data_IF_303362570491
#
_entry.id   IF_303362570491
#
_cell.length_a   1.000
_cell.length_b   1.000
_cell.length_c   1.000
_cell.angle_alpha   90.00
_cell.angle_beta   90.00
_cell.angle_gamma   90.00
#
_symmetry.space_group_name_H-M   'P 1'
#
loop_
_entity.id
_entity.type
_entity.pdbx_description
1 polymer ?
#
# COMPACT_ATOMS: atom_id res chain seq x y z
N UNK A 1 32.38 -6.90 24.83
CA UNK A 1 30.86 -6.68 26.07
C UNK A 1 29.77 -6.23 24.71
N UNK A 2 28.99 -7.49 24.27
CA UNK A 2 27.89 -7.52 23.45
C UNK A 2 26.16 -6.83 24.31
N UNK A 3 25.78 -5.81 23.78
CA UNK A 3 24.75 -5.71 24.34
C UNK A 3 23.70 -6.80 24.11
N UNK A 4 22.84 -7.24 24.81
CA UNK A 4 21.47 -8.19 24.29
C UNK A 4 20.19 -7.46 24.19
N UNK A 5 19.94 -8.03 23.01
CA UNK A 5 18.95 -7.38 22.40
C UNK A 5 17.38 -7.23 23.58
N UNK A 6 16.30 -6.70 22.89
CA UNK A 6 15.38 -6.51 24.25
C UNK A 6 14.31 -7.38 23.55
N UNK A 7 13.65 -8.45 24.44
CA UNK A 7 12.53 -9.29 23.56
C UNK A 7 11.50 -8.66 23.93
N UNK A 8 11.35 -8.85 22.81
CA UNK A 8 9.51 -8.03 22.46
C UNK A 8 8.47 -9.49 22.88
N UNK A 9 7.69 -9.27 24.12
CA UNK A 9 6.85 -9.99 24.11
C UNK A 9 5.29 -9.83 23.55
N UNK A 10 4.50 -11.36 23.21
CA UNK A 10 3.46 -11.10 22.53
C UNK A 10 2.37 -10.16 22.59
N UNK A 11 2.27 -9.06 23.53
CA UNK A 11 1.07 -8.32 24.20
C UNK A 11 1.19 -7.20 24.32
N UNK A 12 1.51 -6.64 23.41
CA UNK A 12 1.48 -4.82 23.15
C UNK A 12 0.65 -4.36 22.03
N UNK A 13 -0.33 -4.99 21.85
CA UNK A 13 -1.29 -3.73 20.30
C UNK A 13 -2.53 -4.01 20.77
N UNK A 14 -3.39 -3.38 21.34
CA UNK A 14 -4.50 -3.04 21.46
C UNK A 14 -4.26 -1.81 20.98
N UNK A 15 -4.37 -1.71 19.60
CA UNK A 15 -4.94 -0.06 19.38
C UNK A 15 -6.43 0.49 20.19
N UNK A 16 -6.16 1.84 20.81
CA UNK A 16 -7.24 2.61 21.53
C UNK A 16 -8.65 2.61 20.52
N UNK A 17 -9.32 2.23 20.64
CA UNK A 17 -10.74 2.77 19.88
C UNK A 17 -11.05 4.06 19.75
N UNK A 18 -11.21 4.50 18.71
CA UNK A 18 -11.22 5.88 19.02
C UNK A 18 -12.85 6.19 19.27
N UNK A 19 -13.43 7.40 20.58
CA UNK A 19 -14.35 7.65 20.72
C UNK A 19 -15.26 7.47 20.01
N UNK A 20 -16.93 7.59 20.22
CA UNK A 20 -17.90 7.35 19.08
C UNK A 20 -18.23 9.43 18.75
N UNK A 21 -17.67 9.66 17.88
CA UNK A 21 -18.07 11.21 16.87
C UNK A 21 -20.13 11.45 16.59
N UNK A 22 -20.03 12.60 16.97
CA UNK A 22 -21.16 12.88 16.79
C UNK A 22 -21.54 12.93 15.48
N UNK A 23 -22.92 13.01 14.80
CA UNK A 23 -23.39 12.77 13.88
C UNK A 23 -23.61 14.03 13.09
N UNK A 24 -22.62 13.92 11.93
CA UNK A 24 -22.53 15.05 10.61
C UNK A 24 -20.61 15.18 10.10
N UNK A 25 -20.03 14.15 10.75
CA UNK A 25 -18.34 13.83 10.28
C UNK A 25 -18.10 12.42 9.66
N UNK A 26 -18.41 12.24 8.51
CA UNK A 26 -17.95 10.87 8.02
C UNK A 26 -16.82 10.84 7.71
N UNK A 27 -16.00 11.36 8.02
CA UNK A 27 -14.32 11.06 8.29
C UNK A 27 -14.46 9.86 7.93
N UNK A 28 -14.59 8.78 7.02
CA UNK A 28 -15.03 7.42 7.05
C UNK A 28 -13.51 7.05 6.96
N UNK A 29 -13.16 6.54 8.43
CA UNK A 29 -11.65 6.74 8.88
C UNK A 29 -10.74 5.11 7.98
N UNK A 30 -10.57 4.94 7.28
CA UNK A 30 -10.39 3.82 6.70
C UNK A 30 -8.72 4.30 6.68
N UNK A 31 -8.11 2.84 6.74
CA UNK A 31 -6.85 2.42 7.23
C UNK A 31 -6.17 2.39 5.65
N UNK A 32 -4.76 2.45 6.24
CA UNK A 32 -3.60 2.56 4.91
C UNK A 32 -3.14 1.58 5.21
N UNK A 33 -2.71 0.75 4.68
CA UNK A 33 -1.70 -0.51 4.26
C UNK A 33 -0.77 -0.51 3.20
N UNK A 34 0.39 -1.30 3.44
CA UNK A 34 1.53 -1.30 2.34
C UNK A 34 2.21 -2.87 2.22
N UNK A 35 2.04 -2.98 0.78
CA UNK A 35 2.51 -4.53 0.23
C UNK A 35 4.09 -3.99 -0.09
N UNK A 36 4.81 -4.99 0.45
CA UNK A 36 6.30 -4.11 0.09
C UNK A 36 7.32 -5.45 0.01
N UNK A 37 8.51 -5.58 -1.04
CA UNK A 37 9.30 -6.77 -0.53
C UNK A 37 9.66 -6.72 0.92
N UNK A 38 10.51 -7.47 1.50
CA UNK A 38 10.96 -7.53 2.51
C UNK A 38 12.33 -6.33 2.60
N UNK A 39 12.96 -6.17 1.81
CA UNK A 39 13.67 -5.47 1.40
C UNK A 39 13.65 -4.04 1.50
N UNK A 40 12.13 -3.24 1.36
CA UNK A 40 12.03 -2.23 1.56
C UNK A 40 10.75 -1.63 2.65
N UNK A 41 10.14 -3.11 3.31
CA UNK A 41 9.60 -2.96 4.29
C UNK A 41 9.88 -2.45 5.75
N UNK A 42 11.06 -2.68 6.00
CA UNK A 42 11.56 -1.63 7.60
C UNK A 42 11.80 -0.06 6.91
N UNK A 43 11.74 0.57 5.51
CA UNK A 43 11.58 1.86 5.50
C UNK A 43 10.15 2.50 6.16
N UNK A 44 9.24 1.98 5.73
CA UNK A 44 7.91 1.82 6.01
C UNK A 44 7.39 1.73 7.36
N UNK A 45 8.43 0.52 8.20
CA UNK A 45 7.88 0.00 9.38
C UNK A 45 8.22 1.22 10.33
N UNK A 46 9.49 2.14 10.22
CA UNK A 46 10.37 3.10 10.39
C UNK A 46 9.31 4.48 10.33
N UNK A 47 8.67 4.73 9.62
CA UNK A 47 7.65 5.79 9.47
C UNK A 47 6.46 5.31 10.35
N UNK A 48 6.13 4.27 10.49
CA UNK A 48 4.78 3.67 11.39
C UNK A 48 3.91 3.44 10.71
N UNK A 49 4.47 2.89 9.29
CA UNK A 49 3.37 2.70 8.60
C UNK A 49 3.10 0.81 8.70
N UNK A 50 1.59 0.49 8.43
CA UNK A 50 1.42 -1.00 8.38
C UNK A 50 1.85 -1.00 7.49
N UNK A 51 2.93 -2.04 7.24
CA UNK A 51 3.44 -2.60 6.33
C UNK A 51 3.40 -4.67 6.19
N UNK A 52 2.66 -4.87 5.00
CA UNK A 52 2.72 -6.69 5.09
C UNK A 52 3.95 -7.07 3.74
N UNK A 53 4.81 -8.17 4.23
CA UNK A 53 6.00 -8.01 3.47
C UNK A 53 5.25 -9.62 2.17
N UNK A 54 5.58 -8.96 1.00
CA UNK A 54 5.30 -10.13 0.08
C UNK A 54 6.44 -10.72 -1.11
N UNK A 55 6.28 -11.69 -1.54
CA UNK A 55 7.92 -11.54 -2.63
C UNK A 55 7.24 -12.17 -3.80
N UNK A 56 6.01 -11.67 -4.10
CA UNK A 56 5.47 -11.94 -5.80
C UNK A 56 4.30 -11.27 -5.72
N UNK A 57 3.87 -11.43 -7.12
CA UNK A 57 2.47 -11.01 -7.60
C UNK A 57 1.45 -12.01 -7.19
N UNK A 58 1.58 -13.11 -6.79
CA UNK A 58 0.77 -14.05 -6.50
C UNK A 58 0.49 -13.82 -5.20
N UNK A 59 1.46 -13.65 -4.20
CA UNK A 59 1.18 -13.24 -2.99
C UNK A 59 0.52 -12.05 -2.68
N UNK A 60 1.33 -11.22 -3.30
CA UNK A 60 0.83 -10.01 -3.35
C UNK A 60 -1.01 -10.22 -4.18
N UNK A 61 -1.02 -10.37 -4.89
CA UNK A 61 -3.07 -10.62 -5.19
C UNK A 61 -3.66 -11.43 -4.37
N UNK A 62 -3.06 -12.63 -3.40
CA UNK A 62 -3.87 -12.89 -2.06
C UNK A 62 -4.30 -12.00 -1.13
N UNK A 63 -2.91 -11.61 -0.58
CA UNK A 63 -3.07 -10.61 0.05
C UNK A 63 -4.12 -9.35 -0.27
N UNK A 64 -3.94 -8.66 -1.33
CA UNK A 64 -5.31 -7.73 -1.58
C UNK A 64 -6.41 -8.57 -1.51
N UNK A 65 -6.53 -9.72 -1.94
CA UNK A 65 -8.25 -10.54 -2.22
C UNK A 65 -8.49 -10.35 -0.41
N UNK A 66 -7.41 -10.70 0.06
CA UNK A 66 -8.37 -10.95 1.52
C UNK A 66 -8.33 -9.17 2.71
N UNK A 67 -7.66 -8.14 2.12
CA UNK A 67 -7.91 -7.08 2.72
C UNK A 67 -9.33 -6.25 2.03
N UNK A 68 -9.49 -6.56 0.90
CA UNK A 68 -10.77 -6.30 -0.08
C UNK A 68 -11.75 -6.99 0.91
N UNK A 69 -11.89 -8.12 1.29
CA UNK A 69 -13.13 -9.17 2.07
C UNK A 69 -12.91 -8.70 3.39
N UNK A 70 -11.67 -8.12 4.51
CA UNK A 70 -11.61 -7.60 5.70
C UNK A 70 -12.31 -6.47 5.59
N UNK A 71 -12.38 -5.04 4.59
CA UNK A 71 -12.76 -4.13 4.52
C UNK A 71 -12.19 -3.13 5.63
N UNK A 72 -12.48 -2.21 5.63
CA UNK A 72 -12.02 -0.97 6.25
C UNK A 72 -10.51 -0.56 6.32
N UNK A 73 -10.11 -1.31 4.89
CA UNK A 73 -8.90 -0.57 4.70
C UNK A 73 -9.30 -0.05 3.06
N UNK A 74 -8.83 0.97 3.35
CA UNK A 74 -9.22 2.49 1.96
C UNK A 74 -8.32 2.97 1.05
N UNK A 75 -7.07 2.73 1.80
CA UNK A 75 -5.63 2.51 0.91
C UNK A 75 -4.85 1.58 0.74
N UNK A 76 -3.83 0.88 -0.43
CA UNK A 76 -3.31 0.19 -0.39
C UNK A 76 -1.33 0.59 -0.83
N UNK A 77 -1.11 1.05 -0.63
CA UNK A 77 0.61 1.01 -1.11
C UNK A 77 1.30 -0.28 -1.62
N UNK A 78 1.48 -0.43 -3.13
CA UNK A 78 2.27 -1.53 -3.45
C UNK A 78 3.78 -1.26 -4.26
N UNK A 79 4.38 -1.93 -3.76
CA UNK A 79 5.95 -2.05 -5.16
C UNK A 79 5.13 -1.70 -6.71
N UNK A 80 5.67 -1.45 -6.97
CA UNK A 80 5.50 -0.86 -8.44
C UNK A 80 5.74 -2.70 -9.27
N UNK A 81 6.35 -3.29 -8.93
CA UNK A 81 7.00 -4.39 -9.18
C UNK A 81 6.03 -5.59 -9.19
N UNK A 82 5.61 -5.80 -7.63
CA UNK A 82 4.53 -6.48 -7.61
C UNK A 82 3.21 -6.36 -7.75
N UNK A 83 2.60 -4.99 -8.38
CA UNK A 83 1.76 -4.93 -8.96
C UNK A 83 1.50 -5.08 -10.61
N UNK A 84 3.08 -4.90 -11.46
CA UNK A 84 2.85 -5.05 -12.30
C UNK A 84 3.08 -6.83 -12.50
N UNK A 85 3.29 -7.65 -11.63
CA UNK A 85 3.08 -8.75 -11.38
C UNK A 85 1.80 -9.35 -10.80
N UNK A 86 0.85 -8.87 -10.37
CA UNK A 86 -0.51 -8.88 -10.27
C UNK A 86 -1.17 -10.29 -11.50
N UNK A 87 -1.54 -11.17 -10.92
CA UNK A 87 -2.80 -11.55 -12.01
C UNK A 87 -3.99 -11.22 -12.25
N UNK A 88 -4.35 -11.21 -13.56
CA UNK A 88 -5.43 -10.57 -14.63
C UNK A 88 -6.69 -10.52 -13.45
N UNK A 89 -6.86 -11.87 -13.13
CA UNK A 89 -7.39 -11.65 -12.42
C UNK A 89 -8.02 -11.13 -11.30
N UNK A 90 -7.06 -10.89 -10.17
CA UNK A 90 -6.50 -10.16 -9.43
C UNK A 90 -7.50 -8.37 -9.69
N UNK A 91 -6.60 -8.43 -10.80
CA UNK A 91 -6.23 -6.70 -11.42
C UNK A 91 -7.87 -6.75 -11.94
N UNK A 92 -8.83 -7.41 -12.44
CA UNK A 92 -10.09 -7.55 -12.89
C UNK A 92 -11.16 -6.87 -11.63
N UNK A 93 -10.98 -8.25 -10.54
CA UNK A 93 -11.54 -8.13 -9.14
C UNK A 93 -11.23 -6.69 -8.48
N UNK A 94 -10.29 -5.97 -8.67
CA UNK A 94 -10.06 -4.64 -7.95
C UNK A 94 -10.40 -3.51 -8.89
N UNK A 95 -10.30 -3.90 -10.02
CA UNK A 95 -11.20 -2.87 -10.41
C UNK A 95 -12.66 -2.41 -10.60
N UNK A 96 -13.32 -3.09 -10.34
CA UNK A 96 -14.92 -3.82 -9.58
C UNK A 96 -15.23 -3.36 -8.71
N UNK A 97 -14.16 -2.98 -7.58
CA UNK A 97 -14.71 -2.52 -6.20
C UNK A 97 -14.09 -1.47 -5.83
N UNK A 98 -14.71 -0.59 -5.34
CA UNK A 98 -14.23 1.01 -4.95
C UNK A 98 -13.33 0.61 -4.12
N UNK A 99 -13.02 0.19 -3.32
CA UNK A 99 -11.47 -0.48 -2.21
C UNK A 99 -11.42 -1.66 -1.74
N UNK A 100 -10.12 -1.95 -1.85
CA UNK A 100 -9.25 -0.71 -1.64
C UNK A 100 -8.27 -0.25 -2.21
N UNK A 101 -8.24 1.07 -2.66
CA UNK A 101 -7.48 1.58 -3.62
C UNK A 101 -5.92 1.52 -3.17
N UNK A 102 -5.69 0.67 -5.10
CA UNK A 102 -4.44 0.35 -4.76
C UNK A 102 -3.16 1.30 -5.52
N UNK A 103 -2.65 1.76 -4.89
CA UNK A 103 -1.58 2.75 -5.58
C UNK A 103 -0.52 2.35 -5.47
N UNK A 104 0.39 1.85 -6.81
CA UNK A 104 1.84 1.74 -6.49
C UNK A 104 2.86 2.40 -6.72
N UNK A 105 3.83 2.49 -5.80
CA UNK A 105 4.95 2.91 -5.45
C UNK A 105 6.13 2.53 -6.19
N UNK A 106 7.04 3.33 -6.53
CA UNK A 106 8.48 3.00 -7.21
C UNK A 106 9.90 1.98 -6.35
N UNK A 107 9.84 1.18 -6.55
CA UNK A 107 10.76 0.67 -5.55
C UNK A 107 11.90 1.28 -5.75
N UNK A 108 13.17 0.84 -4.39
CA UNK A 108 14.14 1.93 -3.98
C UNK A 108 15.50 1.41 -4.96
N UNK A 109 15.75 2.57 -6.11
CA UNK A 109 17.02 2.29 -6.75
C UNK A 109 17.34 3.89 -7.24
N UNK A 110 18.86 3.96 -7.56
CA UNK A 110 18.94 5.21 -7.61
C UNK A 110 19.39 5.10 -9.37
N UNK A 111 18.94 6.03 -9.71
CA UNK A 111 18.72 6.02 -10.92
C UNK A 111 17.55 6.21 -11.85
N UNK A 112 16.43 5.98 -10.89
CA UNK A 112 14.68 6.38 -10.84
C UNK A 112 13.56 7.27 -11.41
N UNK A 113 14.79 8.78 -11.34
CA UNK A 113 13.89 10.12 -11.19
C UNK A 113 12.71 9.74 -12.75
N UNK A 114 13.60 9.54 -14.02
CA UNK A 114 12.99 9.28 -14.93
C UNK A 114 11.71 8.63 -15.10
N UNK A 115 11.57 7.04 -14.38
CA UNK A 115 10.63 6.50 -14.34
C UNK A 115 9.23 6.81 -13.27
N UNK A 116 9.68 7.56 -11.96
CA UNK A 116 8.28 8.30 -11.25
C UNK A 116 7.83 9.48 -12.02
N UNK A 117 8.43 10.08 -12.91
CA UNK A 117 7.93 11.14 -13.81
C UNK A 117 6.96 10.55 -14.96
N UNK A 118 7.61 9.57 -15.39
CA UNK A 118 7.05 8.68 -16.16
C UNK A 118 5.51 7.71 -15.81
N UNK A 119 5.58 7.99 -14.14
CA UNK A 119 4.79 7.05 -13.72
C UNK A 119 3.41 8.23 -13.80
N UNK A 120 3.89 9.80 -13.39
CA UNK A 120 3.41 10.51 -12.56
C UNK A 120 2.33 11.11 -14.15
N UNK A 121 3.07 11.32 -15.55
CA UNK A 121 2.85 11.18 -16.58
C UNK A 121 1.39 10.17 -17.38
N UNK A 122 1.85 9.15 -16.76
CA UNK A 122 0.62 7.94 -17.27
C UNK A 122 -0.42 8.16 -16.15
N UNK A 123 -0.19 8.31 -14.92
CA UNK A 123 -1.32 8.56 -13.76
C UNK A 123 -2.40 9.27 -14.37
N UNK A 124 -1.77 10.97 -15.10
CA UNK A 124 -2.66 12.19 -15.36
C UNK A 124 -3.00 11.75 -16.32
N UNK A 125 -2.52 10.67 -17.76
CA UNK A 125 -3.50 10.59 -18.75
C UNK A 125 -4.79 9.62 -18.33
N UNK A 126 -4.42 8.31 -17.82
CA UNK A 126 -5.55 8.00 -17.34
C UNK A 126 -6.66 8.81 -16.42
N UNK A 127 -6.29 9.65 -16.10
CA UNK A 127 -7.70 10.02 -15.02
C UNK A 127 -8.25 11.56 -16.15
N UNK A 128 -7.47 12.08 -16.90
CA UNK A 128 -8.16 13.31 -17.63
C UNK A 128 -7.89 12.81 -19.36
N UNK A 129 -7.48 11.87 -19.67
CA UNK A 129 -7.40 11.31 -21.29
C UNK A 129 -6.43 11.86 -21.96
N UNK A 130 -5.71 12.94 -21.70
CA UNK A 130 -4.56 13.56 -22.19
C UNK A 130 -3.16 13.35 -21.30
N UNK A 131 -2.21 13.79 -22.37
CA UNK A 131 -0.79 13.97 -21.92
C UNK A 131 -0.44 14.71 -21.59
N UNK A 132 -0.22 15.14 -20.32
CA UNK A 132 0.33 17.12 -19.99
C UNK A 132 1.75 16.20 -19.95
N UNK A 133 2.59 17.68 -20.40
CA UNK A 133 4.22 17.77 -20.59
C UNK A 133 4.36 18.07 -19.51
N UNK A 134 5.20 17.96 -18.51
CA UNK A 134 5.95 18.12 -17.33
C UNK A 134 7.24 18.88 -17.90
N UNK A 135 7.37 20.47 -17.35
CA UNK A 135 8.52 21.08 -18.00
C UNK A 135 9.22 21.21 -16.63
#
# INVERSE_FOLDING_TARGET
>A
MRPAAPRVGPRAWRARRPAPGRPGDRVSTHRVRVLARPEQAAGFALAGLPVTEVRDGGEAGSRLGELAREGGVGLVLIDGALHAALPDETRRRLARQPLPMVVPFPGPGWGRRAEAETYLVELLRQAIGYRVRLR
#
